data_IF_702045910261
#
_entry.id   IF_702045910261
#
_cell.length_a   1.000
_cell.length_b   1.000
_cell.length_c   1.000
_cell.angle_alpha   90.00
_cell.angle_beta   90.00
_cell.angle_gamma   90.00
#
_symmetry.space_group_name_H-M   'P 1'
#
loop_
_entity.id
_entity.type
_entity.pdbx_description
1 polymer ?
#
# COMPACT_ATOMS: atom_id res chain seq x y z
N UNK A 1 58.60 7.04 41.75
CA UNK A 1 58.62 7.38 40.05
C UNK A 1 58.49 6.10 39.38
N UNK A 2 58.97 4.74 39.06
CA UNK A 2 58.85 3.36 38.65
C UNK A 2 57.55 3.12 38.74
N UNK A 3 57.12 3.22 39.70
CA UNK A 3 55.94 1.99 40.18
C UNK A 3 54.21 3.33 40.20
N UNK A 4 54.50 4.60 39.72
CA UNK A 4 53.86 5.35 38.95
C UNK A 4 53.74 4.96 37.96
N UNK A 5 54.97 4.90 36.90
CA UNK A 5 54.84 4.09 35.58
C UNK A 5 53.76 2.97 35.63
N UNK A 6 54.54 1.91 36.64
CA UNK A 6 53.68 0.51 36.48
C UNK A 6 52.19 0.75 36.64
N UNK A 7 51.67 1.76 37.90
CA UNK A 7 50.31 1.74 37.78
C UNK A 7 50.11 2.67 36.67
N UNK A 8 50.18 3.57 36.21
CA UNK A 8 49.73 3.57 34.90
C UNK A 8 49.38 2.72 33.38
N UNK A 9 50.54 2.06 33.41
CA UNK A 9 50.67 0.91 32.58
C UNK A 9 49.82 -0.20 32.89
N UNK A 10 49.15 -0.37 34.01
CA UNK A 10 48.16 -1.49 34.02
C UNK A 10 46.84 -0.78 34.20
N UNK A 11 46.57 0.74 34.55
CA UNK A 11 45.43 1.08 34.24
C UNK A 11 44.99 1.28 32.74
N UNK A 12 45.88 1.52 31.75
CA UNK A 12 45.74 1.45 30.70
C UNK A 12 45.62 -0.08 30.20
N UNK A 13 45.94 -0.99 30.60
CA UNK A 13 45.68 -2.51 30.30
C UNK A 13 44.47 -2.50 30.73
N UNK A 14 43.73 -2.30 31.67
CA UNK A 14 42.25 -2.61 32.06
C UNK A 14 41.41 -1.98 31.72
N UNK A 15 41.32 -0.63 30.61
CA UNK A 15 41.19 0.02 29.87
C UNK A 15 41.35 0.00 28.34
N UNK A 16 41.93 -0.84 28.02
CA UNK A 16 42.36 -1.84 26.85
C UNK A 16 41.05 -3.25 26.48
N UNK A 17 41.49 -3.58 27.84
CA UNK A 17 40.73 -5.21 27.98
C UNK A 17 39.09 -4.66 28.03
N UNK A 18 38.37 -3.54 28.79
CA UNK A 18 37.30 -2.77 28.26
C UNK A 18 36.74 -2.19 27.19
N UNK A 19 37.79 -1.95 26.59
CA UNK A 19 37.63 -1.18 25.12
C UNK A 19 37.48 -2.68 24.46
N UNK A 20 38.05 -3.84 24.64
CA UNK A 20 37.90 -4.75 23.61
C UNK A 20 36.17 -5.33 23.67
N UNK A 21 36.16 -5.39 24.74
CA UNK A 21 34.86 -5.85 25.74
C UNK A 21 33.46 -4.91 24.86
N UNK A 22 33.82 -4.28 24.73
CA UNK A 22 32.65 -3.08 24.32
C UNK A 22 33.02 -2.81 23.25
N UNK A 23 33.69 -3.58 22.02
CA UNK A 23 34.14 -3.49 20.44
C UNK A 23 33.47 -5.06 20.13
N UNK A 24 34.00 -6.25 20.82
CA UNK A 24 33.00 -7.61 20.92
C UNK A 24 31.69 -7.41 21.01
N UNK A 25 31.17 -6.68 22.35
CA UNK A 25 29.89 -7.09 22.49
C UNK A 25 29.06 -6.06 21.53
N UNK A 26 29.58 -4.85 20.85
CA UNK A 26 28.81 -4.20 19.72
C UNK A 26 28.81 -4.40 18.13
N UNK A 27 30.42 -5.47 18.26
CA UNK A 27 30.36 -6.65 16.79
C UNK A 27 29.18 -7.42 17.06
N UNK A 28 29.06 -8.08 17.66
CA UNK A 28 28.11 -9.19 17.97
C UNK A 28 26.50 -8.69 17.51
N UNK A 29 26.44 -7.77 18.28
CA UNK A 29 24.65 -6.79 17.77
C UNK A 29 24.82 -6.47 16.84
N UNK A 30 25.48 -6.11 16.28
CA UNK A 30 24.93 -5.77 14.68
C UNK A 30 25.07 -6.95 13.97
N UNK A 31 25.69 -8.27 13.93
CA UNK A 31 25.49 -9.26 13.31
C UNK A 31 24.35 -10.15 13.80
N UNK A 32 24.07 -10.06 15.14
CA UNK A 32 22.55 -10.18 15.76
C UNK A 32 21.59 -9.69 15.02
N UNK A 33 21.63 -8.68 14.43
CA UNK A 33 20.90 -7.44 14.50
C UNK A 33 20.42 -8.01 12.71
N UNK A 34 21.14 -8.22 11.88
CA UNK A 34 21.38 -8.62 10.26
C UNK A 34 20.49 -9.88 10.41
N UNK A 35 20.98 -11.08 11.53
CA UNK A 35 20.22 -12.16 11.62
C UNK A 35 18.78 -12.60 11.42
N UNK A 36 18.48 -11.29 12.66
CA UNK A 36 16.97 -11.00 12.73
C UNK A 36 16.54 -10.16 11.61
N UNK A 37 16.78 -9.59 10.79
CA UNK A 37 16.34 -8.75 9.78
C UNK A 37 16.03 -9.94 8.38
N UNK A 38 16.99 -10.85 8.36
CA UNK A 38 16.85 -12.49 7.38
C UNK A 38 15.28 -12.51 7.50
N UNK A 39 15.50 -12.89 9.45
CA UNK A 39 13.84 -13.78 9.76
C UNK A 39 12.62 -12.97 9.62
N UNK A 40 12.95 -12.00 9.89
CA UNK A 40 11.77 -11.16 9.52
C UNK A 40 11.45 -10.82 8.01
N UNK A 41 12.40 -10.75 6.84
CA UNK A 41 12.37 -10.90 5.46
C UNK A 41 11.41 -11.91 5.22
N UNK A 42 12.04 -13.17 5.65
CA UNK A 42 11.17 -14.65 5.29
C UNK A 42 9.77 -14.65 6.12
N UNK A 43 9.32 -13.92 7.37
CA UNK A 43 7.76 -13.90 7.64
C UNK A 43 6.95 -13.14 7.27
N UNK A 44 7.99 -11.84 6.67
CA UNK A 44 7.21 -10.90 5.34
C UNK A 44 6.47 -11.93 4.45
N UNK A 45 7.68 -12.23 3.40
CA UNK A 45 7.56 -12.95 2.14
C UNK A 45 6.22 -14.53 2.74
N UNK A 46 6.23 -15.00 3.48
CA UNK A 46 5.03 -15.79 3.65
C UNK A 46 3.56 -15.11 3.82
N UNK A 47 3.96 -14.22 4.88
CA UNK A 47 2.56 -13.75 5.34
C UNK A 47 2.20 -12.55 4.08
N UNK A 48 2.62 -11.95 3.24
CA UNK A 48 2.52 -11.00 1.81
C UNK A 48 1.91 -12.51 1.23
N UNK A 49 2.42 -13.45 0.78
CA UNK A 49 2.00 -14.80 0.00
C UNK A 49 1.00 -15.22 0.56
N UNK A 50 0.54 -15.29 1.90
CA UNK A 50 -0.76 -15.74 2.36
C UNK A 50 -1.76 -14.64 2.29
N UNK A 51 -1.73 -13.46 2.07
CA UNK A 51 -2.04 -12.05 1.29
C UNK A 51 -2.70 -11.98 0.05
N UNK A 52 -1.77 -12.18 -0.64
CA UNK A 52 -1.73 -12.44 -2.34
C UNK A 52 -2.67 -14.00 -3.06
N UNK A 53 -2.76 -14.65 -1.92
CA UNK A 53 -3.49 -16.00 -2.08
C UNK A 53 -5.02 -15.61 -1.71
N UNK A 54 -5.07 -15.25 -0.39
CA UNK A 54 -6.18 -14.63 0.07
C UNK A 54 -7.23 -13.25 -1.15
N UNK A 55 -6.76 -12.65 -1.82
CA UNK A 55 -6.85 -11.33 -2.33
C UNK A 55 -7.24 -12.19 -3.95
N UNK A 56 -6.48 -13.14 -4.16
CA UNK A 56 -6.63 -13.47 -5.39
C UNK A 56 -7.76 -14.50 -5.31
N UNK A 57 -8.59 -15.29 -4.28
CA UNK A 57 -9.55 -15.99 -4.23
C UNK A 57 -10.46 -15.33 -3.94
N UNK A 58 -10.74 -14.40 -3.06
CA UNK A 58 -11.84 -12.84 -2.91
C UNK A 58 -12.48 -12.52 -4.41
N UNK A 59 -11.15 -12.01 -5.41
CA UNK A 59 -11.00 -11.13 -6.67
C UNK A 59 -11.92 -12.72 -8.03
N UNK A 60 -11.44 -14.13 -7.32
CA UNK A 60 -11.48 -15.09 -8.27
C UNK A 60 -13.54 -15.11 -7.66
N UNK A 61 -13.97 -15.17 -6.43
CA UNK A 61 -15.52 -15.15 -5.61
C UNK A 61 -16.01 -14.06 -6.29
N UNK A 62 -15.36 -13.36 -6.65
CA UNK A 62 -16.24 -11.36 -6.74
C UNK A 62 -16.61 -12.23 -8.63
N UNK A 63 -15.58 -12.45 -9.19
CA UNK A 63 -16.06 -12.54 -10.59
C UNK A 63 -17.02 -13.22 -10.88
N UNK A 64 -17.04 -15.30 -9.86
CA UNK A 64 -18.08 -15.74 -10.32
C UNK A 64 -18.91 -15.37 -10.00
N UNK A 65 -19.25 -14.71 -9.17
CA UNK A 65 -20.51 -14.08 -8.45
C UNK A 65 -21.39 -12.95 -9.65
N UNK A 66 -20.40 -12.34 -10.37
CA UNK A 66 -21.19 -12.01 -11.89
C UNK A 66 -21.34 -12.87 -12.78
N UNK A 67 -21.09 -14.06 -12.73
CA UNK A 67 -20.90 -14.65 -13.61
C UNK A 67 -22.29 -15.73 -13.70
N UNK A 68 -22.39 -15.87 -12.39
CA UNK A 68 -23.80 -17.11 -11.51
C UNK A 68 -25.05 -16.58 -11.94
N UNK A 69 -24.74 -15.08 -11.45
CA UNK A 69 -25.96 -13.80 -11.40
C UNK A 69 -27.19 -13.73 -13.05
N UNK A 70 -25.71 -13.79 -14.11
CA UNK A 70 -26.44 -13.99 -15.65
C UNK A 70 -26.79 -15.22 -15.97
N UNK A 71 -26.56 -16.46 -15.31
CA UNK A 71 -27.14 -17.71 -15.86
C UNK A 71 -28.38 -18.26 -15.08
N UNK A 72 -28.99 -17.63 -14.26
CA UNK A 72 -30.46 -18.01 -13.78
C UNK A 72 -31.70 -16.81 -13.96
N UNK A 73 -32.24 -16.93 -14.76
CA UNK A 73 -33.44 -16.28 -15.44
C UNK A 73 -33.82 -15.83 -16.69
N UNK A 74 -34.31 -16.60 -17.31
CA UNK A 74 -34.89 -16.87 -18.81
C UNK A 74 -35.92 -17.17 -18.97
N UNK A 75 -37.52 -16.75 -19.03
CA UNK A 75 -38.26 -17.11 -19.25
C UNK A 75 -38.77 -16.18 -21.27
N UNK A 76 -38.07 -17.12 -22.20
CA UNK A 76 -38.70 -16.70 -23.30
C UNK A 76 -40.61 -16.76 -23.74
N UNK A 77 -41.06 -15.83 -24.10
CA UNK A 77 -42.49 -15.34 -24.81
C UNK A 77 -42.46 -13.81 -25.13
N UNK A 78 -43.06 -13.14 -25.61
CA UNK A 78 -43.56 -13.79 -27.24
C UNK A 78 -43.41 -12.14 -28.17
N UNK A 79 -44.02 -12.58 -29.73
CA UNK A 79 -43.92 -11.48 -30.74
C UNK A 79 -45.34 -10.62 -30.35
N UNK A 80 -45.30 -9.31 -30.53
CA UNK A 80 -46.41 -8.12 -30.69
C UNK A 80 -45.70 -7.42 -31.39
N UNK A 81 -46.63 -6.51 -32.17
CA UNK A 81 -46.10 -5.60 -32.81
C UNK A 81 -47.06 -4.39 -32.85
N UNK A 82 -46.08 -3.24 -33.73
CA UNK A 82 -46.89 -1.81 -33.28
C UNK A 82 -46.97 -1.38 -31.66
N UNK A 83 -46.87 0.55 -31.50
CA UNK A 83 -46.87 1.51 -31.84
C UNK A 83 -46.07 2.40 -30.81
N UNK A 84 -45.26 3.27 -30.74
CA UNK A 84 -44.93 4.08 -32.07
C UNK A 84 -43.56 4.86 -31.69
N UNK A 85 -43.35 5.90 -32.75
CA UNK A 85 -42.58 7.38 -32.64
C UNK A 85 -41.53 7.65 -31.27
N UNK A 86 -40.72 8.61 -31.73
CA UNK A 86 -39.52 8.29 -32.53
C UNK A 86 -38.00 8.52 -32.39
N UNK A 87 -37.48 8.58 -32.97
CA UNK A 87 -35.99 9.08 -33.47
C UNK A 87 -34.83 8.83 -32.80
N UNK A 88 -33.71 8.50 -33.00
CA UNK A 88 -32.59 7.25 -33.08
C UNK A 88 -31.22 7.40 -32.97
N UNK A 89 -30.16 6.39 -32.34
CA UNK A 89 -29.08 5.86 -32.61
C UNK A 89 -29.03 4.64 -31.95
N UNK A 90 -28.89 3.75 -33.24
CA UNK A 90 -28.14 2.57 -33.32
C UNK A 90 -27.63 1.82 -32.28
N UNK A 91 -28.35 0.84 -31.31
CA UNK A 91 -27.99 -0.27 -31.07
C UNK A 91 -26.81 -1.10 -32.08
N UNK A 92 -25.78 -0.58 -32.36
CA UNK A 92 -24.88 -1.76 -33.28
C UNK A 92 -24.29 -2.47 -32.48
N UNK A 93 -24.15 -4.06 -33.16
CA UNK A 93 -23.48 -5.02 -32.55
C UNK A 93 -21.76 -4.35 -31.92
N UNK A 94 -21.87 -4.13 -31.09
CA UNK A 94 -20.70 -3.35 -30.64
C UNK A 94 -19.38 -4.39 -30.47
N UNK A 95 -18.56 -4.58 -31.74
CA UNK A 95 -17.24 -5.30 -32.11
C UNK A 95 -16.38 -4.99 -30.87
N UNK A 96 -15.67 -5.84 -30.37
CA UNK A 96 -14.51 -5.75 -29.52
C UNK A 96 -13.55 -4.74 -30.26
N UNK A 97 -13.61 -4.05 -31.44
CA UNK A 97 -12.99 -3.24 -31.00
C UNK A 97 -13.36 -2.06 -30.93
N UNK A 98 -14.59 -2.00 -30.70
CA UNK A 98 -14.95 -0.70 -30.22
C UNK A 98 -15.18 -0.32 -28.63
N UNK A 99 -15.13 -1.76 -27.71
CA UNK A 99 -15.53 -1.73 -26.84
C UNK A 99 -13.97 -1.33 -25.89
N UNK A 100 -13.12 -1.97 -26.93
CA UNK A 100 -11.61 -1.45 -26.68
C UNK A 100 -11.20 0.19 -26.65
N UNK A 101 -11.72 0.69 -27.37
CA UNK A 101 -12.11 2.09 -28.24
C UNK A 101 -13.13 3.03 -26.48
N UNK A 102 -13.33 2.48 -26.25
CA UNK A 102 -14.33 3.12 -25.57
C UNK A 102 -13.64 2.76 -23.78
N UNK A 103 -13.26 1.85 -23.91
CA UNK A 103 -12.08 1.89 -22.36
C UNK A 103 -11.26 2.88 -22.45
N UNK A 104 -10.61 2.49 -23.70
CA UNK A 104 -9.48 3.75 -23.59
C UNK A 104 -9.70 4.65 -23.82
N UNK A 105 -10.92 5.25 -24.11
CA UNK A 105 -11.47 6.48 -23.99
C UNK A 105 -11.48 7.35 -22.61
N UNK A 106 -12.20 5.91 -21.52
CA UNK A 106 -12.42 6.17 -19.81
C UNK A 106 -11.02 5.97 -19.47
N UNK A 107 -10.06 5.83 -19.89
CA UNK A 107 -8.42 5.43 -19.05
C UNK A 107 -8.26 7.09 -19.44
N UNK A 108 -8.04 7.63 -20.88
CA UNK A 108 -7.74 8.93 -20.93
C UNK A 108 -8.63 10.53 -20.12
N UNK A 109 -9.44 9.80 -20.06
CA UNK A 109 -10.32 10.93 -19.22
C UNK A 109 -10.45 10.38 -17.66
N UNK A 110 -10.28 9.54 -17.58
CA UNK A 110 -9.56 9.82 -15.87
C UNK A 110 -8.08 9.59 -15.45
N UNK A 111 -6.98 9.82 -16.28
CA UNK A 111 -6.14 10.21 -15.97
C UNK A 111 -5.40 11.73 -15.24
N UNK A 112 -5.10 11.77 -14.21
CA UNK A 112 -4.24 12.57 -13.43
C UNK A 112 -3.79 13.32 -14.87
N UNK A 113 -4.45 14.88 -15.28
CA UNK A 113 -3.15 15.43 -16.18
C UNK A 113 -1.75 15.88 -16.01
N UNK A 114 -0.72 15.32 -16.46
CA UNK A 114 0.96 16.27 -15.96
C UNK A 114 1.41 14.79 -15.87
N UNK A 115 1.36 13.38 -16.99
CA UNK A 115 2.72 13.04 -17.39
C UNK A 115 2.75 13.52 -19.17
N UNK A 116 3.69 14.12 -19.53
CA UNK A 116 3.90 14.40 -20.61
C UNK A 116 5.55 13.49 -20.99
N UNK A 117 5.26 12.73 -22.00
CA UNK A 117 6.16 11.72 -22.65
C UNK A 117 7.78 12.81 -22.90
N UNK A 118 8.16 12.64 -21.69
CA UNK A 118 10.05 12.61 -21.81
C UNK A 118 10.72 11.24 -22.12
N UNK A 119 11.14 11.24 -23.05
CA UNK A 119 11.69 10.20 -23.64
C UNK A 119 13.40 10.48 -22.60
N UNK A 120 13.34 10.02 -21.41
CA UNK A 120 14.59 9.69 -20.42
C UNK A 120 14.72 8.89 -19.75
N UNK A 121 16.40 8.13 -19.26
CA UNK A 121 16.64 6.71 -19.01
C UNK A 121 15.77 6.46 -17.96
N UNK A 122 15.63 5.08 -17.94
CA UNK A 122 15.14 4.75 -16.62
C UNK A 122 16.57 4.46 -15.19
N UNK A 123 16.47 5.62 -14.12
CA UNK A 123 16.91 5.01 -12.87
C UNK A 123 16.17 4.69 -12.38
N UNK A 124 16.61 3.64 -11.87
CA UNK A 124 15.78 3.13 -10.66
C UNK A 124 15.38 4.64 -9.48
N UNK A 125 14.61 4.42 -8.96
CA UNK A 125 14.39 5.76 -7.72
C UNK A 125 14.39 4.77 -6.68
N UNK A 126 15.52 5.07 -6.17
CA UNK A 126 15.87 4.82 -4.41
C UNK A 126 14.72 5.39 -3.76
N UNK A 127 14.19 4.99 -2.88
CA UNK A 127 13.53 5.84 -2.04
C UNK A 127 14.01 6.87 -1.04
N UNK A 128 14.43 7.75 -1.68
CA UNK A 128 14.94 9.47 -1.14
C UNK A 128 13.52 9.05 0.06
N UNK A 129 13.85 9.51 1.21
CA UNK A 129 13.14 9.90 2.51
C UNK A 129 11.99 11.23 2.10
N UNK A 130 10.96 11.24 1.35
CA UNK A 130 10.21 11.86 1.01
C UNK A 130 9.35 11.83 2.31
N UNK A 131 9.36 12.83 3.32
CA UNK A 131 8.18 12.73 4.07
C UNK A 131 6.83 12.97 3.59
N UNK A 132 6.11 12.59 2.78
CA UNK A 132 5.23 12.51 2.30
C UNK A 132 4.27 12.51 3.76
N UNK A 133 3.30 13.38 4.18
CA UNK A 133 2.46 12.87 5.13
C UNK A 133 1.56 12.20 4.87
N UNK A 134 1.55 11.16 4.86
CA UNK A 134 0.66 10.20 4.27
C UNK A 134 -0.46 10.30 5.23
N UNK A 135 -1.69 10.04 4.55
CA UNK A 135 -3.25 10.17 4.50
C UNK A 135 -3.59 9.80 6.28
N UNK A 136 -3.03 8.32 7.05
CA UNK A 136 -3.03 8.13 7.82
C UNK A 136 -2.25 9.13 9.15
N UNK A 137 -0.98 9.35 8.59
CA UNK A 137 -0.24 10.80 9.70
C UNK A 137 -1.00 11.60 9.53
N UNK A 138 -1.81 12.62 8.49
CA UNK A 138 -2.58 13.40 8.56
C UNK A 138 -3.61 13.59 9.46
N UNK A 139 -4.36 12.16 9.57
CA UNK A 139 -5.55 12.05 10.44
C UNK A 139 -5.21 11.67 11.45
N UNK A 140 -4.07 11.07 11.97
CA UNK A 140 -3.73 10.77 13.31
C UNK A 140 -3.37 11.81 14.02
N UNK A 141 -2.57 12.71 13.59
CA UNK A 141 -2.17 13.96 13.95
C UNK A 141 -3.42 14.91 14.23
N UNK A 142 -4.45 15.01 13.05
CA UNK A 142 -5.71 15.12 13.57
C UNK A 142 -6.83 15.18 14.89
N UNK A 143 -6.60 13.85 15.29
CA UNK A 143 -7.32 13.28 15.85
C UNK A 143 -6.38 13.66 17.22
N UNK A 144 -5.08 13.59 17.75
CA UNK A 144 -4.33 13.80 18.61
C UNK A 144 -4.61 15.11 19.35
N UNK A 145 -5.14 16.40 18.01
CA UNK A 145 -5.20 17.57 18.74
C UNK A 145 -6.80 17.68 19.13
N UNK A 146 -7.74 16.22 19.04
CA UNK A 146 -8.84 16.18 19.64
C UNK A 146 -9.95 16.58 18.93
N UNK A 147 -9.34 16.94 17.97
CA UNK A 147 -10.92 16.84 16.63
C UNK A 147 -11.97 15.58 16.30
N UNK A 148 -13.25 15.95 16.08
CA UNK A 148 -13.85 14.88 15.93
C UNK A 148 -13.75 14.58 14.78
N UNK A 149 -14.47 12.77 14.58
CA UNK A 149 -14.35 12.28 13.74
C UNK A 149 -14.93 12.96 11.96
N UNK A 150 -15.88 13.97 12.59
CA UNK A 150 -16.66 14.31 11.11
C UNK A 150 -15.91 15.72 11.16
N UNK A 151 -15.31 16.23 11.74
CA UNK A 151 -14.45 17.30 11.25
C UNK A 151 -13.32 17.36 10.79
N UNK A 152 -12.62 15.90 11.31
CA UNK A 152 -11.33 15.60 10.22
C UNK A 152 -11.72 14.90 9.01
N UNK A 153 -13.12 14.38 9.04
CA UNK A 153 -13.65 14.30 7.23
C UNK A 153 -14.30 15.47 6.36
N UNK A 154 -14.56 15.94 7.46
CA UNK A 154 -14.83 17.73 6.54
C UNK A 154 -13.58 18.01 5.97
N UNK A 155 -12.49 18.22 6.62
CA UNK A 155 -11.12 18.91 6.72
C UNK A 155 -10.39 17.89 5.68
N UNK A 156 -10.70 16.55 5.26
CA UNK A 156 -9.53 15.62 4.24
C UNK A 156 -10.63 15.24 3.25
N UNK A 157 -12.18 15.60 2.99
CA UNK A 157 -12.69 15.65 2.27
C UNK A 157 -13.04 13.87 1.94
N UNK A 158 -13.19 12.55 3.28
CA UNK A 158 -13.21 11.56 3.37
C UNK A 158 -14.46 11.24 3.74
N UNK A 159 -14.94 10.27 3.80
CA UNK A 159 -16.11 9.63 4.96
C UNK A 159 -15.76 9.33 6.08
N UNK A 160 -16.95 9.52 6.84
CA UNK A 160 -16.40 9.78 8.38
C UNK A 160 -16.34 8.21 9.09
N UNK A 161 -16.52 7.48 8.24
CA UNK A 161 -16.70 5.62 8.38
C UNK A 161 -15.33 5.67 8.14
N UNK A 162 -14.83 6.20 6.77
CA UNK A 162 -13.00 5.81 6.13
C UNK A 162 -12.25 6.42 7.31
N UNK A 163 -12.69 7.42 8.11
CA UNK A 163 -11.74 7.94 9.08
C UNK A 163 -11.13 7.05 10.35
N UNK A 164 -12.74 6.95 10.65
CA UNK A 164 -13.28 5.91 11.80
C UNK A 164 -12.57 4.72 11.63
N UNK A 165 -12.33 4.28 10.51
CA UNK A 165 -11.88 2.93 10.19
C UNK A 165 -10.12 3.27 10.20
N UNK A 166 -9.47 4.02 9.72
CA UNK A 166 -8.12 4.48 9.92
C UNK A 166 -7.67 4.70 11.09
N UNK A 167 -8.35 5.32 11.90
CA UNK A 167 -7.97 5.55 13.79
C UNK A 167 -7.75 4.12 14.49
N UNK A 168 -9.20 3.49 13.78
CA UNK A 168 -9.40 2.02 14.72
C UNK A 168 -8.12 1.10 14.34
N UNK A 169 -7.35 0.86 12.93
CA UNK A 169 -6.94 0.39 12.57
C UNK A 169 -5.47 0.76 13.28
N UNK A 170 -5.03 1.64 13.30
CA UNK A 170 -3.64 2.14 13.85
C UNK A 170 -3.74 2.56 15.38
N UNK A 171 -4.92 2.58 16.09
CA UNK A 171 -4.93 2.41 17.72
C UNK A 171 -4.30 0.72 17.98
N UNK A 172 -4.26 -0.36 17.47
CA UNK A 172 -4.71 -1.42 17.59
C UNK A 172 -3.00 -2.38 17.38
N UNK A 173 -1.92 -1.59 17.38
CA UNK A 173 -0.52 -1.72 17.71
C UNK A 173 0.52 -1.51 18.94
#
# INVERSE_FOLDING_TARGET
>A
MSTFLLFVSFLLNIICLLAIVVLYTRQNRYVDLERRQGKMIEEMEETISAYLIEMKEENEAFIDSFHQRKGSGAPQRDKSEADFEAAPADMGHVSPANKRLNAAKAYKNNSPAGVTDQENGWTPILPEVIEEETLISQVLHLYEKGLSIEDIAKKLGKGITEIELLIKFNQKS
#
